data_IF_823157235735
#
_entry.id   IF_823157235735
#
_cell.length_a   1.000
_cell.length_b   1.000
_cell.length_c   1.000
_cell.angle_alpha   90.00
_cell.angle_beta   90.00
_cell.angle_gamma   90.00
#
_symmetry.space_group_name_H-M   'P 1'
#
loop_
_entity.id
_entity.type
_entity.pdbx_description
1 polymer ?
#
# COMPACT_ATOMS: atom_id res chain seq x y z
N UNK A 1 -27.21 39.56 33.10
CA UNK A 1 -28.63 39.08 32.27
C UNK A 1 -29.02 38.44 30.80
N UNK A 2 -28.97 37.64 30.88
CA UNK A 2 -28.79 36.24 29.46
C UNK A 2 -28.88 36.93 28.82
N UNK A 3 -28.37 37.33 27.49
CA UNK A 3 -28.89 37.69 25.98
C UNK A 3 -30.07 37.16 25.22
N UNK A 4 -30.47 35.38 25.84
CA UNK A 4 -31.35 35.20 25.38
C UNK A 4 -32.53 35.67 25.86
N UNK A 5 -32.86 36.35 27.14
CA UNK A 5 -33.79 36.52 28.01
C UNK A 5 -34.25 38.20 27.40
N UNK A 6 -33.06 39.10 26.87
CA UNK A 6 -33.30 40.23 26.12
C UNK A 6 -33.94 40.20 24.86
N UNK A 7 -34.03 39.28 24.47
CA UNK A 7 -34.73 39.09 22.91
C UNK A 7 -33.55 38.78 21.57
N UNK A 8 -32.28 39.35 21.65
CA UNK A 8 -31.22 39.55 20.76
C UNK A 8 -30.61 38.27 20.76
N UNK A 9 -31.43 37.30 19.51
CA UNK A 9 -31.05 36.04 19.71
C UNK A 9 -30.00 36.22 18.28
N UNK A 10 -30.08 36.86 16.90
CA UNK A 10 -28.97 37.64 16.11
C UNK A 10 -27.85 37.42 16.41
N UNK A 11 -27.73 38.43 18.28
CA UNK A 11 -26.11 38.97 18.54
C UNK A 11 -25.94 37.31 19.09
N UNK A 12 -26.35 36.48 19.73
CA UNK A 12 -26.29 35.43 20.29
C UNK A 12 -25.17 34.55 19.11
N UNK A 13 -26.02 34.15 18.28
CA UNK A 13 -25.53 33.35 16.78
C UNK A 13 -24.10 33.97 16.52
N UNK A 14 -24.05 35.06 16.27
CA UNK A 14 -22.65 35.85 15.86
C UNK A 14 -21.84 36.09 16.78
N UNK A 15 -22.69 35.77 18.19
CA UNK A 15 -20.85 35.22 19.41
C UNK A 15 -20.40 34.25 19.39
N UNK A 16 -21.57 32.70 18.89
CA UNK A 16 -21.21 31.97 18.66
C UNK A 16 -20.54 31.44 17.73
N UNK A 17 -20.83 31.87 16.30
CA UNK A 17 -19.82 31.93 15.68
C UNK A 17 -18.45 32.23 14.92
N UNK A 18 -18.20 33.34 16.00
CA UNK A 18 -16.81 33.88 16.46
C UNK A 18 -16.20 33.29 17.45
N UNK A 19 -16.86 32.56 18.47
CA UNK A 19 -16.11 31.60 19.41
C UNK A 19 -15.54 30.27 18.15
N UNK A 20 -14.60 30.14 17.33
CA UNK A 20 -13.81 29.21 16.85
C UNK A 20 -13.00 28.77 18.42
N UNK A 21 -13.56 27.73 19.11
CA UNK A 21 -12.39 27.26 19.48
C UNK A 21 -11.41 26.82 18.86
N UNK A 22 -10.31 27.35 19.73
CA UNK A 22 -8.77 26.92 19.04
C UNK A 22 -8.77 25.01 18.83
N UNK A 23 -9.09 24.67 17.73
CA UNK A 23 -8.77 23.35 18.11
C UNK A 23 -7.46 22.99 18.94
N UNK A 24 -7.51 21.91 19.66
CA UNK A 24 -6.71 21.25 20.74
C UNK A 24 -5.45 21.14 20.09
N UNK A 25 -4.50 21.77 18.99
CA UNK A 25 -3.16 21.59 18.72
C UNK A 25 -2.57 20.32 19.48
N UNK A 26 -2.72 19.06 19.81
CA UNK A 26 -1.81 17.87 19.93
C UNK A 26 -0.53 18.53 20.41
N UNK A 27 0.28 18.67 21.48
CA UNK A 27 1.24 18.95 21.43
C UNK A 27 2.13 17.82 20.72
N UNK A 28 2.76 18.25 19.89
CA UNK A 28 3.78 17.41 19.40
C UNK A 28 4.71 16.12 20.77
N UNK A 29 4.63 14.98 20.59
CA UNK A 29 5.48 14.61 21.99
C UNK A 29 7.06 15.63 21.75
N UNK A 30 7.33 16.03 23.32
CA UNK A 30 8.60 16.81 23.35
C UNK A 30 9.47 16.13 22.35
N UNK A 31 10.86 17.20 21.26
CA UNK A 31 11.61 16.50 20.73
C UNK A 31 12.72 15.85 21.46
N UNK A 32 12.55 13.96 21.41
CA UNK A 32 13.22 13.28 21.72
C UNK A 32 14.83 13.29 21.34
N UNK A 33 15.67 13.84 21.77
CA UNK A 33 17.36 13.99 21.00
C UNK A 33 17.10 13.88 19.90
N UNK A 34 17.48 15.21 18.95
CA UNK A 34 18.13 15.43 17.46
C UNK A 34 18.05 14.13 16.63
N UNK A 35 16.96 13.50 16.49
CA UNK A 35 17.11 12.02 15.35
C UNK A 35 17.70 12.57 13.95
N UNK A 36 18.84 11.67 13.66
CA UNK A 36 18.86 11.88 12.40
C UNK A 36 18.03 10.97 11.33
N UNK A 37 17.69 11.43 10.18
CA UNK A 37 16.87 10.05 9.12
C UNK A 37 18.04 9.02 9.00
N UNK A 38 17.71 7.83 9.05
CA UNK A 38 18.05 6.37 8.89
C UNK A 38 18.03 6.65 7.01
N UNK A 39 19.04 6.06 6.15
CA UNK A 39 19.11 6.23 4.80
C UNK A 39 17.37 5.91 4.53
N UNK A 40 16.59 4.73 4.87
CA UNK A 40 15.24 4.02 4.46
C UNK A 40 14.15 5.37 5.05
N UNK A 41 14.21 5.79 6.10
CA UNK A 41 13.69 6.73 6.72
C UNK A 41 13.63 7.96 5.63
N UNK A 42 15.05 8.09 4.76
CA UNK A 42 15.17 9.01 4.26
C UNK A 42 14.03 8.79 3.07
N UNK A 43 14.69 7.72 2.48
CA UNK A 43 13.90 7.18 1.25
C UNK A 43 12.59 7.18 1.16
N UNK A 44 11.91 6.66 1.97
CA UNK A 44 10.34 6.79 2.43
C UNK A 44 9.74 7.92 2.74
N UNK A 45 9.95 9.34 3.15
CA UNK A 45 10.11 10.84 3.12
C UNK A 45 10.26 10.96 1.24
N UNK A 46 10.63 10.79 0.80
CA UNK A 46 11.22 10.90 -0.50
C UNK A 46 9.75 10.47 -1.28
N UNK A 47 9.73 9.56 -1.37
CA UNK A 47 8.36 8.76 -1.68
C UNK A 47 6.89 9.05 -1.19
N UNK A 48 7.08 9.13 -0.21
CA UNK A 48 5.84 10.21 0.70
C UNK A 48 5.55 11.58 -0.25
N UNK A 49 6.25 12.36 -0.28
CA UNK A 49 6.18 13.53 -0.43
C UNK A 49 6.30 13.74 -1.87
N UNK A 50 6.95 12.55 -3.15
CA UNK A 50 7.21 12.60 -4.38
C UNK A 50 8.03 14.07 -4.34
N UNK A 51 9.13 13.72 -4.15
CA UNK A 51 10.37 14.32 -3.91
C UNK A 51 11.22 14.22 -5.13
N UNK A 52 11.97 14.91 -6.11
CA UNK A 52 12.75 14.75 -7.12
C UNK A 52 13.75 14.71 -6.52
N UNK A 53 14.96 13.85 -7.10
CA UNK A 53 16.57 14.46 -6.90
C UNK A 53 17.28 15.76 -6.48
N UNK A 54 16.47 16.31 -7.31
CA UNK A 54 17.27 17.72 -7.66
C UNK A 54 16.94 18.68 -5.88
N UNK A 55 15.35 18.09 -5.61
CA UNK A 55 14.64 18.80 -4.61
C UNK A 55 14.94 18.34 -3.29
N UNK A 56 15.27 17.17 -3.14
CA UNK A 56 16.01 16.36 -1.51
C UNK A 56 17.33 17.21 -1.78
N UNK A 57 17.88 17.36 -2.82
CA UNK A 57 19.40 17.55 -2.63
C UNK A 57 19.21 19.01 -1.96
N UNK A 58 18.01 20.28 -3.04
CA UNK A 58 18.08 21.39 -2.60
C UNK A 58 18.03 21.55 -1.05
N UNK A 59 16.98 20.58 -0.25
CA UNK A 59 16.60 21.09 0.73
C UNK A 59 17.72 20.66 1.76
N UNK A 60 18.18 19.63 1.21
CA UNK A 60 18.97 19.10 2.49
C UNK A 60 20.36 19.91 2.41
N UNK A 61 20.55 20.98 0.91
CA UNK A 61 21.74 22.15 1.47
C UNK A 61 20.83 23.36 2.18
N UNK A 62 19.79 23.64 1.96
CA UNK A 62 18.99 24.85 2.46
C UNK A 62 19.05 24.59 4.38
N UNK A 63 19.04 23.39 4.46
CA UNK A 63 18.75 22.57 5.67
C UNK A 63 20.61 22.98 6.38
N UNK A 64 21.26 22.54 5.90
CA UNK A 64 23.03 22.39 5.93
C UNK A 64 23.29 23.72 6.24
N UNK A 65 22.58 24.79 5.37
CA UNK A 65 22.93 26.35 5.88
C UNK A 65 22.60 26.87 6.88
N UNK A 66 21.44 26.42 7.77
CA UNK A 66 21.15 26.77 9.06
C UNK A 66 21.34 25.60 10.12
N UNK A 67 22.49 25.03 9.67
CA UNK A 67 23.49 24.45 10.66
C UNK A 67 22.13 23.46 11.11
N UNK A 68 21.39 22.73 10.26
CA UNK A 68 20.44 21.63 10.84
C UNK A 68 20.90 20.21 9.96
N UNK A 69 21.62 19.70 10.35
CA UNK A 69 21.99 18.22 9.80
C UNK A 69 21.56 16.88 10.12
N UNK A 70 20.28 16.79 9.24
CA UNK A 70 19.16 15.88 9.65
C UNK A 70 18.39 14.72 8.57
N UNK A 71 19.06 15.65 7.36
CA UNK A 71 19.00 14.14 5.62
C UNK A 71 20.31 14.03 5.43
N UNK A 72 20.18 12.47 5.48
CA UNK A 72 21.32 11.24 4.53
C UNK A 72 21.79 12.45 3.78
N UNK A 73 23.13 12.21 3.04
CA UNK A 73 23.58 12.33 1.67
C UNK A 73 23.11 11.47 0.62
N UNK A 74 22.58 12.17 -0.52
CA UNK A 74 21.44 11.36 -1.16
C UNK A 74 22.19 9.75 -1.72
N UNK A 75 23.80 9.76 -1.61
CA UNK A 75 24.36 8.42 -2.44
C UNK A 75 23.85 7.31 -1.17
N UNK A 76 23.72 7.77 0.36
CA UNK A 76 23.35 6.90 0.95
C UNK A 76 21.67 6.43 0.84
N UNK A 77 21.01 7.18 0.61
CA UNK A 77 19.74 7.01 -0.13
C UNK A 77 19.78 6.28 -1.33
N UNK A 78 20.49 6.53 -2.74
CA UNK A 78 21.02 5.34 -3.35
C UNK A 78 20.67 4.04 -3.28
N UNK A 79 21.92 4.10 -2.46
CA UNK A 79 21.96 2.46 -1.54
C UNK A 79 20.91 1.99 -1.46
N UNK A 80 20.26 2.85 -0.31
CA UNK A 80 18.73 2.55 0.01
C UNK A 80 17.72 1.93 -1.14
N UNK A 81 17.62 2.27 -2.05
CA UNK A 81 17.01 2.08 -3.43
C UNK A 81 17.35 0.94 -3.79
N UNK A 82 18.83 0.59 -3.69
CA UNK A 82 19.42 -0.18 -4.69
C UNK A 82 18.64 -1.44 -4.10
N UNK A 83 18.70 -1.72 -2.54
CA UNK A 83 18.28 -2.76 -1.96
C UNK A 83 16.43 -3.16 -2.26
N UNK A 84 15.72 -2.20 -2.43
CA UNK A 84 14.33 -2.41 -2.77
C UNK A 84 14.12 -3.39 -4.21
N UNK A 85 15.26 -3.68 -4.92
CA UNK A 85 15.97 -4.19 -6.42
C UNK A 85 15.60 -5.09 -6.49
N UNK A 86 15.40 -6.71 -7.50
CA UNK A 86 15.39 -7.89 -6.93
C UNK A 86 17.29 -7.79 -7.32
N UNK A 87 17.82 -8.87 -6.83
CA UNK A 87 19.23 -9.27 -6.63
C UNK A 87 19.87 -9.87 -7.63
N UNK A 88 18.89 -10.30 -8.74
CA UNK A 88 19.47 -11.38 -9.44
C UNK A 88 19.27 -10.51 -10.68
N UNK A 89 20.61 -11.06 -11.17
CA UNK A 89 21.08 -9.91 -12.49
C UNK A 89 20.43 -11.18 -13.46
N UNK A 90 19.52 -10.52 -14.28
CA UNK A 90 19.17 -10.80 -15.62
C UNK A 90 17.52 -11.07 -15.18
N UNK A 91 16.44 -10.75 -13.46
CA UNK A 91 15.60 -11.40 -13.33
C UNK A 91 14.93 -9.82 -13.45
N UNK A 92 15.41 -8.78 -14.42
CA UNK A 92 15.01 -7.76 -14.80
C UNK A 92 15.29 -7.16 -16.40
N UNK A 93 14.23 -7.03 -17.22
CA UNK A 93 14.40 -6.86 -18.66
C UNK A 93 13.69 -5.38 -19.16
N UNK A 94 13.82 -4.74 -19.25
CA UNK A 94 13.73 -3.22 -19.94
C UNK A 94 14.34 -2.81 -21.23
N UNK A 95 13.09 -2.75 -22.11
CA UNK A 95 13.02 -2.74 -23.48
C UNK A 95 12.37 -1.36 -24.05
N UNK A 96 12.67 -0.85 -25.06
CA UNK A 96 11.60 0.22 -25.29
C UNK A 96 9.91 -0.04 -24.94
N UNK A 97 9.74 -1.00 -25.43
CA UNK A 97 8.32 -1.33 -25.19
C UNK A 97 7.72 -2.37 -24.52
N UNK A 98 8.41 -2.63 -23.60
CA UNK A 98 8.19 -3.49 -22.04
C UNK A 98 9.32 -3.54 -20.84
N UNK A 99 8.62 -3.90 -19.67
CA UNK A 99 9.53 -3.67 -18.66
C UNK A 99 8.47 -5.28 -17.99
N UNK A 100 9.96 -6.11 -17.82
CA UNK A 100 9.49 -7.40 -17.43
C UNK A 100 9.93 -8.05 -15.96
N UNK A 101 9.89 -8.12 -14.88
CA UNK A 101 10.37 -8.75 -13.94
C UNK A 101 9.93 -10.57 -13.68
N UNK A 102 10.73 -10.99 -13.73
CA UNK A 102 10.70 -12.46 -13.75
C UNK A 102 10.09 -12.76 -12.40
N UNK A 103 8.87 -13.76 -12.13
CA UNK A 103 7.99 -13.67 -11.35
C UNK A 103 8.94 -14.06 -9.78
N UNK A 104 9.26 -13.15 -9.08
CA UNK A 104 10.03 -13.18 -8.03
C UNK A 104 9.44 -13.82 -6.79
N UNK A 105 10.38 -14.84 -6.31
CA UNK A 105 9.77 -15.04 -5.03
C UNK A 105 9.17 -14.20 -3.56
N UNK A 106 7.77 -14.41 -3.61
CA UNK A 106 7.25 -13.66 -2.62
C UNK A 106 6.13 -14.59 -1.54
N UNK A 107 6.48 -15.25 -0.19
CA UNK A 107 5.91 -15.93 0.32
C UNK A 107 4.42 -15.36 1.03
N UNK A 108 3.03 -16.34 1.36
CA UNK A 108 3.77 -16.93 2.55
C UNK A 108 3.30 -18.65 2.69
N UNK A 109 3.67 -19.73 3.34
CA UNK A 109 2.89 -20.58 4.01
C UNK A 109 2.44 -21.00 5.03
N UNK A 110 1.90 -19.88 6.00
CA UNK A 110 1.44 -19.40 7.34
C UNK A 110 1.05 -18.47 7.39
N UNK A 111 0.04 -18.17 8.15
CA UNK A 111 -0.75 -16.53 8.27
C UNK A 111 0.40 -15.68 9.01
N UNK A 112 1.55 -15.54 9.04
CA UNK A 112 2.56 -14.65 9.58
C UNK A 112 2.25 -13.35 9.44
N UNK A 113 2.32 -12.52 8.42
CA UNK A 113 1.68 -11.68 8.28
C UNK A 113 0.95 -10.86 6.78
N UNK A 114 -0.18 -10.51 7.57
CA UNK A 114 -1.30 -9.84 6.44
C UNK A 114 -1.31 -8.48 5.81
N UNK A 115 -1.21 -8.13 5.25
CA UNK A 115 -1.59 -6.59 5.17
C UNK A 115 -2.68 -5.72 5.54
N UNK A 116 -1.76 -4.36 6.57
CA UNK A 116 -3.37 -4.01 7.08
C UNK A 116 -3.79 -3.22 5.98
N UNK A 117 -3.19 -2.63 4.79
CA UNK A 117 -4.09 -2.27 3.91
C UNK A 117 -4.09 -2.58 2.39
N UNK A 118 -4.63 -4.29 2.46
CA UNK A 118 -4.47 -4.94 0.68
C UNK A 118 -5.15 -3.72 -0.26
N UNK A 119 -6.17 -3.04 0.15
CA UNK A 119 -6.74 -2.25 -0.87
C UNK A 119 -5.67 -0.73 -1.34
N UNK A 120 -4.46 -0.95 -0.78
CA UNK A 120 -3.22 -0.27 -1.29
C UNK A 120 -2.69 0.00 -2.62
N UNK A 121 -2.64 0.49 -3.13
CA UNK A 121 -1.50 0.60 -4.33
C UNK A 121 -0.32 0.59 -3.78
N UNK A 122 -0.06 0.82 -3.12
CA UNK A 122 1.68 0.31 -2.28
C UNK A 122 2.14 -0.60 -1.97
N UNK A 123 0.77 -2.00 -2.14
CA UNK A 123 1.38 -3.16 -1.89
C UNK A 123 1.22 -4.12 -2.81
N UNK A 124 0.68 -3.63 -4.50
CA UNK A 124 0.55 -3.62 -5.81
C UNK A 124 2.07 -3.57 -6.16
N UNK A 125 2.66 -4.96 -5.85
CA UNK A 125 4.07 -4.79 -6.72
C UNK A 125 3.86 -5.20 -8.46
N UNK A 126 4.42 -4.45 -9.19
CA UNK A 126 4.84 -4.70 -10.55
C UNK A 126 5.45 -6.19 -11.01
N UNK A 127 5.01 -6.54 -12.31
CA UNK A 127 5.59 -7.64 -12.66
C UNK A 127 5.85 -7.57 -14.15
N UNK A 128 4.93 -7.11 -14.63
CA UNK A 128 5.03 -6.63 -16.50
C UNK A 128 4.52 -5.10 -16.90
N UNK A 129 4.77 -4.31 -17.31
CA UNK A 129 4.29 -3.31 -17.83
C UNK A 129 4.50 -3.40 -19.64
N UNK A 130 4.07 -3.08 -20.46
CA UNK A 130 3.55 -3.25 -22.09
C UNK A 130 2.72 -2.23 -22.45
N UNK A 131 3.78 -1.60 -23.74
CA UNK A 131 2.92 -0.75 -24.04
C UNK A 131 2.14 -1.14 -25.17
N UNK A 132 1.14 -1.88 -25.31
CA UNK A 132 0.35 -2.70 -26.28
C UNK A 132 -0.76 -2.16 -25.85
N UNK A 133 -1.86 -2.12 -27.06
CA UNK A 133 -3.28 -2.49 -26.43
C UNK A 133 -3.47 -3.55 -26.07
N UNK A 134 -4.64 -3.92 -24.97
CA UNK A 134 -5.06 -5.04 -24.31
C UNK A 134 -5.81 -5.62 -25.23
N UNK A 135 -5.63 -6.59 -25.60
CA UNK A 135 -6.45 -7.50 -26.87
C UNK A 135 -6.50 -9.24 -26.19
N UNK A 136 -7.77 -9.95 -26.41
CA UNK A 136 -7.76 -11.22 -25.93
C UNK A 136 -6.35 -11.97 -25.95
N UNK A 137 -6.27 -12.06 -27.47
CA UNK A 137 -4.60 -12.64 -27.99
C UNK A 137 -3.85 -12.44 -26.71
N UNK A 138 -3.28 -11.21 -26.67
CA UNK A 138 -2.38 -10.83 -25.87
C UNK A 138 -2.27 -11.41 -24.50
N UNK A 139 -3.74 -11.01 -23.78
CA UNK A 139 -4.00 -11.33 -22.43
C UNK A 139 -3.65 -12.99 -22.09
N UNK A 140 -3.78 -13.75 -23.28
CA UNK A 140 -4.19 -15.53 -23.26
C UNK A 140 -2.88 -15.70 -23.41
N UNK A 141 -2.08 -15.03 -24.07
CA UNK A 141 -0.20 -15.35 -24.10
C UNK A 141 0.61 -15.07 -22.97
N UNK A 142 0.14 -13.74 -22.12
CA UNK A 142 0.22 -13.54 -21.14
C UNK A 142 0.31 -14.34 -19.67
N UNK A 143 -1.16 -14.80 -19.73
CA UNK A 143 -1.22 -15.32 -18.67
C UNK A 143 -1.25 -17.15 -18.77
N UNK A 144 -0.57 -17.66 -19.88
CA UNK A 144 0.18 -18.61 -20.54
C UNK A 144 1.36 -19.60 -19.74
N UNK A 145 2.29 -17.73 -20.32
CA UNK A 145 3.36 -17.71 -19.54
C UNK A 145 4.21 -17.37 -18.15
N UNK A 146 2.70 -16.49 -17.07
CA UNK A 146 2.81 -16.32 -15.98
C UNK A 146 3.12 -17.90 -15.71
N UNK A 147 1.33 -18.12 -15.65
CA UNK A 147 1.42 -19.46 -15.61
C UNK A 147 2.40 -20.77 -15.50
N UNK A 148 2.98 -20.69 -16.60
CA UNK A 148 4.43 -21.47 -16.85
C UNK A 148 5.76 -21.44 -15.68
N UNK A 149 5.66 -19.67 -15.44
CA UNK A 149 6.66 -19.06 -14.82
C UNK A 149 5.99 -20.23 -13.09
N UNK A 150 4.59 -20.03 -12.64
CA UNK A 150 4.17 -20.38 -11.69
C UNK A 150 4.64 -21.68 -11.13
N UNK A 151 4.51 -22.25 -12.57
CA UNK A 151 4.50 -24.31 -12.77
C UNK A 151 6.03 -24.19 -12.04
N UNK A 152 6.97 -23.78 -12.35
CA UNK A 152 8.33 -23.77 -12.04
C UNK A 152 8.94 -23.23 -10.99
N UNK A 153 8.09 -22.61 -10.14
CA UNK A 153 8.56 -22.34 -8.68
C UNK A 153 9.04 -23.28 -7.56
N UNK A 154 10.07 -23.42 -7.45
CA UNK A 154 10.71 -24.43 -6.13
C UNK A 154 10.18 -23.72 -5.02
N UNK A 155 9.58 -24.01 -4.08
CA UNK A 155 9.47 -24.09 -3.16
C UNK A 155 10.83 -23.34 -2.02
N UNK A 156 10.99 -22.25 -1.20
CA UNK A 156 11.81 -21.85 -0.46
C UNK A 156 12.39 -22.10 0.92
N UNK A 157 13.46 -21.74 1.46
CA UNK A 157 13.86 -22.10 2.42
C UNK A 157 13.89 -20.71 2.85
N UNK A 158 13.49 -20.22 3.90
CA UNK A 158 14.10 -18.82 4.72
C UNK A 158 14.86 -19.22 5.91
N UNK A 159 15.70 -18.44 6.44
CA UNK A 159 16.28 -18.82 7.80
C UNK A 159 16.20 -17.39 8.55
N UNK A 160 15.42 -17.46 9.36
CA UNK A 160 14.80 -16.56 10.28
C UNK A 160 16.27 -16.22 10.87
N UNK A 161 16.32 -15.04 11.54
CA UNK A 161 17.24 -14.48 12.36
C UNK A 161 17.08 -15.41 14.01
N UNK A 162 15.97 -15.81 14.23
CA UNK A 162 16.22 -16.68 15.08
C UNK A 162 16.39 -18.39 15.46
N UNK A 163 16.97 -18.66 14.26
CA UNK A 163 17.70 -20.14 13.57
C UNK A 163 16.49 -21.06 13.49
N UNK A 164 15.10 -20.63 13.24
CA UNK A 164 14.32 -21.52 12.72
C UNK A 164 14.41 -21.33 11.07
N UNK A 165 14.23 -22.52 10.63
CA UNK A 165 14.25 -22.53 9.37
C UNK A 165 12.27 -23.12 8.81
N UNK A 166 12.19 -22.34 7.52
CA UNK A 166 10.99 -22.73 7.27
C UNK A 166 11.05 -22.53 5.73
N UNK A 167 10.34 -23.77 5.42
CA UNK A 167 9.77 -24.00 4.01
C UNK A 167 8.78 -23.51 3.63
N UNK A 168 8.97 -22.67 2.73
CA UNK A 168 7.24 -22.04 1.98
C UNK A 168 6.81 -22.80 1.07
N UNK A 169 5.82 -23.29 0.49
CA UNK A 169 5.21 -23.35 -0.89
C UNK A 169 4.09 -22.51 -1.07
N UNK A 170 3.80 -22.58 -2.41
CA UNK A 170 3.52 -21.28 -2.86
C UNK A 170 2.14 -22.05 -3.11
N UNK A 171 0.56 -21.58 -2.94
CA UNK A 171 -0.55 -22.24 -3.35
C UNK A 171 -1.49 -21.18 -4.05
N UNK A 172 -1.94 -21.74 -5.94
CA UNK A 172 -2.46 -21.07 -6.56
C UNK A 172 -4.11 -21.03 -5.95
N UNK A 173 -4.47 -19.29 -5.98
CA UNK A 173 -6.05 -19.11 -5.61
C UNK A 173 -6.48 -19.76 -7.35
N UNK A 174 -7.11 -20.45 -6.78
CA UNK A 174 -8.63 -21.33 -8.25
C UNK A 174 -9.14 -20.14 -9.05
N UNK A 175 -9.16 -20.04 -10.26
CA UNK A 175 -10.09 -19.20 -10.50
C UNK A 175 -11.84 -19.07 -10.52
N UNK A 176 -12.21 -18.66 -10.08
CA UNK A 176 -13.59 -18.52 -9.41
C UNK A 176 -14.24 -17.98 -10.13
N UNK A 177 -14.41 -18.47 -11.75
CA UNK A 177 -15.34 -18.00 -12.72
C UNK A 177 -16.62 -19.06 -12.36
N UNK A 178 -17.60 -19.10 -12.13
CA UNK A 178 -18.46 -20.24 -12.47
C UNK A 178 -19.28 -20.66 -13.37
N UNK A 179 -18.99 -22.00 -13.78
CA UNK A 179 -19.12 -22.58 -14.89
C UNK A 179 -20.44 -22.84 -15.14
N UNK A 180 -21.72 -21.66 -15.20
CA UNK A 180 -23.03 -22.00 -16.48
C UNK A 180 -23.23 -20.89 -16.96
N UNK A 181 -23.18 -21.16 -18.63
CA UNK A 181 -24.11 -20.81 -19.46
C UNK A 181 -25.46 -20.78 -19.15
N UNK A 182 -26.29 -19.57 -18.40
CA UNK A 182 -27.34 -19.17 -18.72
C UNK A 182 -28.11 -17.67 -18.45
N UNK A 183 -27.58 -17.05 -19.69
CA UNK A 183 -28.62 -16.12 -20.58
C UNK A 183 -29.06 -14.90 -19.44
N UNK A 184 -28.32 -14.56 -17.80
CA UNK A 184 -28.55 -13.63 -17.65
C UNK A 184 -27.35 -13.40 -17.26
N UNK A 185 -26.73 -12.06 -17.65
CA UNK A 185 -25.28 -11.14 -17.19
C UNK A 185 -25.40 -9.81 -16.53
N UNK A 186 -25.45 -9.90 -15.45
CA UNK A 186 -25.29 -8.82 -14.47
C UNK A 186 -24.91 -9.29 -13.07
N UNK A 187 -24.54 -8.11 -12.92
CA UNK A 187 -23.55 -8.87 -11.51
C UNK A 187 -23.75 -9.00 -10.35
N UNK A 188 -25.04 -8.28 -10.65
CA UNK A 188 -26.12 -8.68 -9.60
C UNK A 188 -26.62 -9.89 -9.46
N UNK A 189 -26.67 -10.88 -10.13
CA UNK A 189 -26.89 -12.07 -10.10
C UNK A 189 -25.87 -12.97 -9.87
N UNK A 190 -24.46 -12.85 -10.20
CA UNK A 190 -23.45 -13.36 -9.72
C UNK A 190 -23.06 -13.46 -8.16
N UNK A 191 -23.81 -12.03 -7.55
CA UNK A 191 -23.62 -12.21 -6.34
C UNK A 191 -24.85 -12.43 -5.41
N UNK A 192 -25.63 -12.79 -5.79
CA UNK A 192 -27.08 -13.11 -5.37
C UNK A 192 -27.48 -14.83 -5.27
N UNK A 193 -27.07 -15.08 -6.62
CA UNK A 193 -27.12 -16.77 -6.62
C UNK A 193 -25.45 -17.03 -6.57
N UNK A 194 -24.39 -17.23 -7.14
CA UNK A 194 -23.54 -17.31 -6.38
C UNK A 194 -22.58 -17.13 -5.76
N UNK A 195 -22.67 -16.25 -4.86
CA UNK A 195 -22.00 -15.28 -4.06
C UNK A 195 -21.64 -16.25 -2.62
N UNK A 196 -22.64 -16.99 -2.35
CA UNK A 196 -22.15 -17.79 -1.08
C UNK A 196 -21.12 -18.90 -1.77
N UNK A 197 -21.44 -19.20 -2.93
CA UNK A 197 -20.38 -20.14 -3.14
C UNK A 197 -19.07 -20.01 -3.97
N UNK A 198 -18.91 -19.15 -3.75
CA UNK A 198 -17.82 -18.30 -3.76
C UNK A 198 -17.63 -18.13 -2.61
N UNK A 199 -18.03 -17.15 -1.70
CA UNK A 199 -17.45 -17.20 -0.42
C UNK A 199 -16.58 -18.53 0.46
N UNK A 200 -17.58 -20.19 0.41
CA UNK A 200 -17.06 -20.78 0.80
C UNK A 200 -15.50 -21.32 0.15
N UNK A 201 -15.85 -21.36 -1.10
CA UNK A 201 -14.43 -21.86 -1.88
C UNK A 201 -12.86 -20.69 -1.77
N UNK A 202 -13.74 -19.45 -1.69
CA UNK A 202 -12.36 -18.34 -1.51
C UNK A 202 -11.21 -18.82 -0.39
N UNK A 203 -9.86 -18.73 -0.82
CA UNK A 203 -9.05 -18.91 0.36
C UNK A 203 -8.74 -17.73 1.23
N UNK A 204 -9.28 -16.67 0.83
CA UNK A 204 -9.31 -15.28 1.92
C UNK A 204 -10.37 -14.30 1.61
N UNK A 205 -10.89 -13.92 2.32
CA UNK A 205 -12.09 -12.80 2.22
C UNK A 205 -11.93 -11.79 1.14
N UNK A 206 -12.98 -11.92 0.37
CA UNK A 206 -13.08 -11.53 -0.95
C UNK A 206 -12.64 -10.10 -1.18
N UNK A 207 -12.85 -9.02 -0.38
CA UNK A 207 -12.13 -7.96 -0.65
C UNK A 207 -10.36 -8.08 -0.92
N UNK A 208 -9.98 -9.00 -0.01
CA UNK A 208 -8.71 -9.03 -0.70
C UNK A 208 -8.08 -9.49 -2.15
N UNK A 209 -9.03 -9.97 -2.75
CA UNK A 209 -9.02 -10.66 -4.14
C UNK A 209 -9.45 -9.25 -5.20
N UNK A 210 -9.46 -7.88 -4.83
CA UNK A 210 -9.96 -6.76 -5.50
C UNK A 210 -9.55 -6.60 -6.23
N UNK A 211 -9.36 -6.29 -7.57
CA UNK A 211 -9.11 -5.28 -8.72
C UNK A 211 -8.63 -4.09 -8.23
N UNK A 212 -9.48 -3.06 -7.70
CA UNK A 212 -8.75 -1.52 -7.26
C UNK A 212 -7.58 -1.04 -6.67
N UNK A 213 -6.55 -2.20 -6.56
CA UNK A 213 -5.23 -1.80 -6.48
C UNK A 213 -4.54 -1.83 -7.50
N UNK A 214 -5.02 -2.08 -8.70
CA UNK A 214 -4.28 -2.26 -9.48
C UNK A 214 -4.91 -0.85 -10.71
N UNK A 215 -5.84 -0.61 -10.34
CA UNK A 215 -6.12 0.51 -11.05
C UNK A 215 -5.87 2.17 -10.50
N UNK A 216 -5.80 1.78 -9.03
CA UNK A 216 -5.36 3.20 -8.48
C UNK A 216 -3.78 3.32 -8.59
N UNK A 217 -2.91 2.06 -9.05
CA UNK A 217 -1.64 2.42 -8.84
C UNK A 217 -1.36 2.67 -10.90
N UNK A 218 -2.29 2.42 -11.46
CA UNK A 218 -2.13 3.08 -12.92
C UNK A 218 -2.38 5.10 -12.90
N UNK A 219 -2.34 4.79 -11.90
CA UNK A 219 -2.55 6.62 -11.83
C UNK A 219 -1.20 7.02 -10.99
N UNK A 220 -0.47 6.50 -10.29
CA UNK A 220 1.08 6.20 -9.96
C UNK A 220 1.86 6.00 -11.16
N UNK A 221 1.70 5.35 -12.60
CA UNK A 221 2.12 4.60 -13.52
C UNK A 221 2.33 6.40 -14.33
N UNK A 222 1.49 6.72 -14.73
CA UNK A 222 1.54 8.32 -15.13
C UNK A 222 2.13 9.42 -14.32
N UNK A 223 1.67 9.06 -13.02
CA UNK A 223 2.30 10.47 -12.51
C UNK A 223 4.38 10.32 -12.60
N UNK A 224 4.44 9.04 -11.67
CA UNK A 224 5.82 8.56 -11.94
C UNK A 224 6.97 9.27 -13.63
N UNK A 225 5.65 8.72 -14.69
CA UNK A 225 6.47 8.69 -15.67
C UNK A 225 6.37 10.39 -15.64
N UNK A 226 5.43 11.23 -15.72
CA UNK A 226 5.58 12.44 -16.00
C UNK A 226 6.92 13.10 -14.79
N UNK A 227 7.24 12.62 -13.94
CA UNK A 227 7.64 13.88 -13.02
C UNK A 227 9.12 13.07 -12.36
N UNK A 228 9.04 11.77 -12.69
CA UNK A 228 10.34 11.06 -11.15
C UNK A 228 11.20 10.43 -12.99
N UNK A 229 10.51 10.24 -14.09
CA UNK A 229 11.73 9.73 -15.04
C UNK A 229 12.52 10.34 -15.89
N UNK A 230 13.51 10.24 -16.27
CA UNK A 230 14.53 11.08 -17.18
C UNK A 230 13.77 10.84 -18.78
N UNK A 231 13.58 11.91 -19.52
CA UNK A 231 13.48 12.22 -20.76
C UNK A 231 14.40 11.80 -21.85
N UNK A 232 15.57 11.80 -21.63
CA UNK A 232 16.73 11.29 -22.64
C UNK A 232 16.44 10.24 -23.39
N UNK A 233 15.61 8.80 -22.94
CA UNK A 233 15.43 8.01 -24.42
C UNK A 233 14.28 7.09 -23.65
N UNK A 234 14.03 5.97 -24.21
CA UNK A 234 12.88 5.38 -24.09
C UNK A 234 13.19 4.27 -22.54
N UNK A 235 14.47 3.73 -22.81
CA UNK A 235 14.84 2.75 -22.26
C UNK A 235 15.33 3.24 -21.23
N UNK A 236 16.15 4.41 -20.83
CA UNK A 236 16.43 4.71 -19.31
C UNK A 236 14.77 5.42 -18.46
N UNK A 237 13.99 5.73 -19.35
CA UNK A 237 12.50 6.34 -18.90
C UNK A 237 12.00 5.36 -17.93
N UNK A 238 12.03 3.69 -18.76
CA UNK A 238 11.35 2.57 -18.47
C UNK A 238 11.93 1.99 -17.31
N UNK A 239 13.52 2.26 -17.06
CA UNK A 239 14.40 2.03 -15.92
C UNK A 239 13.88 2.72 -15.02
N UNK A 240 13.62 3.86 -14.90
CA UNK A 240 13.65 4.89 -14.15
C UNK A 240 11.81 4.50 -13.35
N UNK A 241 11.03 4.27 -14.04
CA UNK A 241 9.42 4.29 -13.78
C UNK A 241 9.73 3.21 -13.25
N UNK A 242 10.03 2.04 -13.68
CA UNK A 242 10.33 0.26 -12.66
C UNK A 242 10.71 0.71 -11.62
N UNK A 243 12.14 1.33 -11.08
CA UNK A 243 12.31 1.63 -10.08
C UNK A 243 11.56 2.46 -9.13
N UNK A 244 10.62 3.50 -9.57
CA UNK A 244 9.95 4.13 -8.75
C UNK A 244 8.34 3.25 -8.51
N UNK A 245 8.51 2.17 -9.08
CA UNK A 245 7.35 0.78 -8.79
C UNK A 245 7.81 0.24 -8.23
N UNK A 246 9.01 -0.26 -7.87
CA UNK A 246 9.63 -1.26 -6.97
C UNK A 246 9.75 -0.01 -6.22
N UNK A 247 10.12 0.63 -5.99
CA UNK A 247 10.91 1.40 -4.55
C UNK A 247 9.30 2.34 -3.36
N UNK A 248 8.40 2.23 -4.32
CA UNK A 248 7.05 2.58 -3.85
C UNK A 248 6.15 1.22 -3.01
N UNK A 249 6.07 0.00 -3.53
CA UNK A 249 5.89 -1.19 -3.47
C UNK A 249 6.19 -2.12 -2.01
N UNK A 250 7.78 -1.55 -2.01
CA UNK A 250 8.63 -2.17 -1.02
C UNK A 250 7.74 -2.64 0.59
N UNK A 251 7.69 -3.57 0.85
CA UNK A 251 7.27 -4.06 2.17
C UNK A 251 7.65 -3.42 3.22
N UNK A 252 9.41 -2.94 3.09
CA UNK A 252 10.26 -2.82 4.11
C UNK A 252 10.16 -1.54 4.52
N UNK A 253 9.70 -0.67 3.16
CA UNK A 253 9.49 0.97 3.21
C UNK A 253 8.12 1.01 3.58
N UNK A 254 6.93 0.00 3.37
CA UNK A 254 5.56 0.42 3.99
C UNK A 254 6.04 1.19 5.72
N UNK A 255 6.92 -0.05 6.75
CA UNK A 255 6.87 0.19 8.47
C UNK A 255 7.34 2.04 8.12
N UNK A 256 8.35 2.40 8.06
CA UNK A 256 8.96 3.80 8.15
C UNK A 256 7.55 5.06 7.59
N UNK A 257 7.09 4.99 6.95
CA UNK A 257 6.16 5.14 6.46
C UNK A 257 4.63 5.81 7.60
N UNK A 258 4.18 7.70 7.66
CA UNK A 258 3.17 7.53 8.40
C UNK A 258 1.75 6.77 7.73
N UNK A 259 1.47 6.04 8.13
CA UNK A 259 0.11 5.33 8.03
C UNK A 259 -1.20 6.63 8.21
N UNK A 260 -1.64 6.55 7.12
CA UNK A 260 -3.11 7.45 6.96
C UNK A 260 -4.37 6.74 7.84
N UNK A 261 -4.76 7.81 8.67
CA UNK A 261 -5.87 7.24 9.97
C UNK A 261 -7.04 6.61 9.04
N UNK A 262 -7.55 5.42 9.37
CA UNK A 262 -8.62 4.79 8.81
C UNK A 262 -9.82 5.37 9.47
N UNK A 263 -10.77 5.75 8.44
CA UNK A 263 -12.29 5.94 8.71
C UNK A 263 -12.92 5.01 9.18
N UNK A 264 -13.07 4.83 10.21
CA UNK A 264 -14.47 4.21 10.50
C UNK A 264 -15.50 4.23 10.28
N UNK A 265 -16.34 2.94 9.68
CA UNK A 265 -17.84 3.35 8.88
C UNK A 265 -18.79 2.32 10.15
N UNK A 266 -19.35 2.82 9.86
CA UNK A 266 -20.81 2.30 11.21
C UNK A 266 -21.50 1.78 10.04
N UNK A 267 -21.57 0.22 10.47
CA UNK A 267 -22.49 -0.71 9.27
C UNK A 267 -23.86 -0.88 9.99
N UNK A 268 -25.02 -0.98 8.92
CA UNK A 268 -26.57 -1.53 9.49
C UNK A 268 -26.54 -2.64 10.37
N UNK A 269 -27.60 -2.88 11.28
CA UNK A 269 -27.68 -3.92 12.62
C UNK A 269 -27.54 -5.17 11.47
N UNK A 270 -28.25 -4.85 10.45
CA UNK A 270 -28.50 -6.02 9.60
C UNK A 270 -27.12 -6.70 9.00
N UNK A 271 -26.88 -5.78 8.80
CA UNK A 271 -25.22 -6.66 7.85
C UNK A 271 -24.26 -7.01 9.05
N UNK A 272 -24.03 -6.35 10.11
CA UNK A 272 -23.11 -6.87 11.79
C UNK A 272 -23.62 -8.29 11.83
N UNK A 273 -25.33 -8.26 11.26
CA UNK A 273 -25.83 -10.01 11.72
C UNK A 273 -25.02 -11.10 11.14
N UNK A 274 -24.29 -10.80 9.78
CA UNK A 274 -24.44 -11.51 8.73
C UNK A 274 -22.80 -11.65 8.59
N UNK A 275 -22.02 -10.74 9.15
CA UNK A 275 -20.41 -10.62 9.31
C UNK A 275 -20.20 -11.44 10.73
N UNK A 276 -19.25 -12.71 10.23
CA UNK A 276 -18.66 -13.34 10.54
C UNK A 276 -16.82 -12.99 11.36
N UNK A 277 -17.10 -13.03 12.24
CA UNK A 277 -15.63 -12.60 13.08
C UNK A 277 -14.20 -13.44 12.94
N UNK A 278 -13.11 -13.43 11.90
CA UNK A 278 -12.35 -14.70 11.96
C UNK A 278 -11.55 -14.63 13.38
N UNK A 279 -11.93 -16.11 13.66
CA UNK A 279 -11.79 -16.25 15.05
C UNK A 279 -10.18 -16.37 15.12
N UNK A 280 -9.10 -15.28 15.81
CA UNK A 280 -7.84 -15.51 15.89
C UNK A 280 -7.29 -16.34 16.86
N UNK A 281 -7.66 -17.82 17.16
CA UNK A 281 -7.29 -18.77 18.42
C UNK A 281 -5.71 -18.70 17.92
N UNK A 282 -4.87 -17.59 18.09
CA UNK A 282 -3.45 -18.10 18.25
C UNK A 282 -2.63 -16.72 18.32
N UNK A 283 -2.37 -15.88 18.81
CA UNK A 283 -1.79 -14.47 18.85
C UNK A 283 -2.13 -14.06 19.84
N UNK A 284 -2.07 -13.99 21.09
CA UNK A 284 -2.13 -13.37 22.53
C UNK A 284 -1.26 -12.26 22.15
N UNK A 285 -1.79 -11.24 21.84
CA UNK A 285 -1.35 -9.66 21.27
C UNK A 285 -1.50 -9.21 22.91
N UNK A 286 -1.02 -9.35 23.87
CA UNK A 286 -0.29 -8.58 24.89
C UNK A 286 1.33 -7.42 24.14
N UNK A 287 0.61 -6.36 24.70
CA UNK A 287 1.18 -5.65 24.55
C UNK A 287 1.15 -4.64 23.21
N UNK A 288 0.26 -3.77 23.26
CA UNK A 288 0.60 -2.36 22.59
C UNK A 288 -0.90 -1.66 21.86
N UNK A 289 -1.91 -2.06 22.83
CA UNK A 289 -3.42 -1.20 23.35
C UNK A 289 -3.96 -0.87 24.42
N UNK A 290 -3.02 0.08 25.06
CA UNK A 290 -3.11 1.12 25.83
C UNK A 290 -4.34 1.77 26.05
N UNK A 291 -5.53 1.17 25.93
CA UNK A 291 -7.07 1.70 25.91
C UNK A 291 -7.21 2.71 26.83
N UNK A 292 -6.87 4.64 26.73
CA UNK A 292 -7.23 5.52 27.42
C UNK A 292 -8.75 5.53 27.62
N UNK A 293 -9.71 5.03 28.14
CA UNK A 293 -10.24 6.18 28.59
C UNK A 293 -11.51 6.79 28.08
N UNK A 294 -13.34 5.76 27.52
CA UNK A 294 -14.05 6.44 27.08
C UNK A 294 -14.64 7.13 29.08
N UNK A 295 -14.56 8.42 29.04
CA UNK A 295 -15.40 8.84 30.53
C UNK A 295 -16.87 8.80 29.59
N UNK A 296 -17.97 8.57 29.95
CA UNK A 296 -19.01 8.87 29.90
C UNK A 296 -19.39 10.12 30.94
N UNK A 297 -19.90 11.24 30.93
CA UNK A 297 -20.02 12.31 31.68
C UNK A 297 -21.50 12.26 31.42
N UNK A 298 -22.28 11.66 32.52
CA UNK A 298 -23.60 12.19 32.95
C UNK A 298 -24.26 13.57 33.60
#
# INVERSE_FOLDING_TARGET
MSLRKSGQRHTVDFLKGTQCTPVPQREAPPPSASRRFSDDEALALIDQVDLTKDQYIYIRACLLAHGVDVLPCYDYVRRAKERCYPPEPGSVTVTESEMRIGVQRHGPSYLLYQTDRPGSPRNCRPLRLLFQKETKEVVKKIKEHIQSQINDLVPVQIHLKSGREVTIRHKDVPDLCPTNRSGIRTAVQLIIIHGADIMKVAPVPIGLLSEEPLESRHKNIRHFRKHHTRLCNRTSGNTDLLHCLLVSSDPELYNFRPKPKRKTLTYCKTVLSFLVEPSVSGLKGTDLFESDGEEEFS
#
